data_IF_015561189000
#
_entry.id   IF_015561189000
#
_cell.length_a   1.000
_cell.length_b   1.000
_cell.length_c   1.000
_cell.angle_alpha   90.00
_cell.angle_beta   90.00
_cell.angle_gamma   90.00
#
_symmetry.space_group_name_H-M   'P 1'
#
loop_
_entity.id
_entity.type
_entity.pdbx_description
1 polymer ?
#
# COMPACT_ATOMS: atom_id res chain seq x y z
N UNK A 1 5.10 -9.24 11.98
CA UNK A 1 4.66 -7.61 12.40
C UNK A 1 3.79 -8.38 13.86
N UNK A 2 4.31 -7.12 14.84
CA UNK A 2 3.23 -7.46 16.02
C UNK A 2 2.32 -5.95 16.32
N UNK A 3 1.40 -5.68 17.25
CA UNK A 3 0.20 -5.25 17.58
C UNK A 3 0.80 -4.54 18.64
N UNK A 4 0.85 -3.24 18.89
CA UNK A 4 0.89 -2.15 20.53
C UNK A 4 -0.43 -3.14 21.07
N UNK A 5 -0.10 -2.88 22.47
CA UNK A 5 -0.94 -3.40 23.35
C UNK A 5 -2.32 -2.50 23.45
N UNK A 6 -2.05 -1.09 22.82
CA UNK A 6 -3.28 -0.59 22.98
C UNK A 6 -4.08 -0.05 21.93
N UNK A 7 -3.57 -1.32 20.77
CA UNK A 7 -3.83 -1.08 19.17
C UNK A 7 -5.73 -1.19 19.24
N UNK A 8 -6.54 -1.99 19.87
CA UNK A 8 -7.96 -2.43 20.02
C UNK A 8 -8.54 -0.80 20.61
N UNK A 9 -8.11 -0.14 21.38
CA UNK A 9 -8.81 0.59 22.09
C UNK A 9 -8.20 1.97 21.50
N UNK A 10 -6.73 1.87 20.71
CA UNK A 10 -7.16 3.58 19.83
C UNK A 10 -8.11 3.56 18.36
N UNK A 11 -8.37 2.48 18.40
CA UNK A 11 -9.22 2.09 16.86
C UNK A 11 -10.42 2.45 17.57
N UNK A 12 -11.17 1.46 18.73
CA UNK A 12 -12.40 1.67 19.32
C UNK A 12 -12.70 3.41 19.63
N UNK A 13 -11.82 4.28 20.05
CA UNK A 13 -11.50 5.73 20.20
C UNK A 13 -12.45 6.95 19.00
N UNK A 14 -11.95 6.19 17.65
CA UNK A 14 -12.41 6.52 16.05
C UNK A 14 -13.17 5.89 15.72
N UNK A 15 -14.12 4.71 16.22
CA UNK A 15 -15.25 3.84 15.79
C UNK A 15 -16.32 4.96 14.91
N UNK A 16 -16.38 5.94 15.52
CA UNK A 16 -17.39 6.54 15.04
C UNK A 16 -17.24 7.40 13.18
N UNK A 17 -16.08 6.93 13.33
CA UNK A 17 -15.42 7.34 11.54
C UNK A 17 -15.54 6.21 10.87
N UNK A 18 -16.32 5.02 11.09
CA UNK A 18 -16.67 3.89 10.09
C UNK A 18 -18.43 4.17 9.97
N UNK A 19 -18.29 5.13 10.42
CA UNK A 19 -20.29 5.98 9.58
C UNK A 19 -20.10 5.97 8.13
N UNK A 20 -18.27 6.78 7.74
CA UNK A 20 -18.59 7.81 6.60
C UNK A 20 -17.03 6.91 5.91
N UNK A 21 -16.17 5.92 6.60
CA UNK A 21 -15.04 6.14 5.99
C UNK A 21 -15.44 4.23 6.21
N UNK A 22 -14.53 3.93 4.86
CA UNK A 22 -14.91 2.64 4.53
C UNK A 22 -13.83 1.76 5.51
N UNK A 23 -12.77 2.44 6.44
CA UNK A 23 -12.10 1.36 7.63
C UNK A 23 -11.12 2.50 8.16
N UNK A 24 -10.57 2.04 9.02
CA UNK A 24 -8.95 3.18 9.68
C UNK A 24 -7.99 2.31 9.57
N UNK A 25 -7.21 3.29 9.81
CA UNK A 25 -5.82 2.69 9.37
C UNK A 25 -4.75 3.93 10.43
N UNK A 26 -3.55 3.06 10.75
CA UNK A 26 -2.55 4.00 11.51
C UNK A 26 -1.00 3.60 11.18
N UNK A 27 -0.43 4.53 12.00
CA UNK A 27 1.40 4.95 11.95
C UNK A 27 1.72 3.32 11.94
N UNK A 28 2.74 2.95 11.90
CA UNK A 28 3.77 1.98 12.38
C UNK A 28 4.64 2.46 13.14
N UNK A 29 5.59 1.42 14.14
CA UNK A 29 6.90 1.58 14.34
C UNK A 29 7.56 0.56 13.77
N UNK A 30 8.99 0.91 13.58
CA UNK A 30 10.00 -0.16 12.51
C UNK A 30 10.97 -0.49 13.52
N UNK A 31 11.25 -2.14 13.27
CA UNK A 31 11.91 -3.07 14.19
C UNK A 31 13.10 -3.46 13.05
N UNK A 32 14.45 -2.66 13.15
CA UNK A 32 15.64 -3.56 12.52
C UNK A 32 15.97 -4.88 13.24
N UNK A 33 15.30 -5.46 13.80
CA UNK A 33 16.04 -6.70 14.40
C UNK A 33 17.01 -6.63 15.52
N UNK A 34 16.72 -5.38 16.86
CA UNK A 34 16.74 -4.90 17.85
C UNK A 34 15.80 -5.48 18.70
N UNK A 35 16.73 -5.22 19.99
CA UNK A 35 15.53 -5.33 21.19
C UNK A 35 15.34 -4.19 21.74
N UNK A 36 14.13 -4.57 21.46
CA UNK A 36 13.29 -3.62 22.32
C UNK A 36 12.96 -3.89 23.70
N UNK A 37 12.39 -2.34 24.43
CA UNK A 37 11.92 -3.09 26.08
C UNK A 37 10.20 -2.25 25.71
N UNK A 38 10.44 -1.09 24.98
CA UNK A 38 8.95 -0.83 24.72
C UNK A 38 8.47 -0.06 23.28
N UNK A 39 7.27 -0.62 22.82
CA UNK A 39 7.14 -0.25 21.26
C UNK A 39 7.24 1.10 20.73
N UNK A 40 7.33 2.23 22.01
CA UNK A 40 7.84 3.82 21.60
C UNK A 40 8.89 3.77 21.70
N UNK A 41 9.74 2.99 21.59
CA UNK A 41 11.48 3.04 21.78
C UNK A 41 11.77 2.87 20.46
N UNK A 42 11.07 2.56 19.52
CA UNK A 42 11.55 2.25 17.90
C UNK A 42 11.16 3.74 17.22
N UNK A 43 11.75 3.03 16.15
CA UNK A 43 11.39 4.26 15.35
C UNK A 43 10.11 4.67 14.54
N UNK A 44 9.37 6.07 14.34
CA UNK A 44 8.47 6.27 13.68
C UNK A 44 8.30 5.56 12.33
N UNK A 45 7.35 5.39 11.95
CA UNK A 45 6.87 5.46 10.22
C UNK A 45 5.79 5.25 10.05
N UNK A 46 5.42 6.73 9.77
CA UNK A 46 4.63 8.13 9.83
C UNK A 46 4.04 7.15 8.20
N UNK A 47 2.69 7.30 8.41
CA UNK A 47 2.07 6.70 7.30
C UNK A 47 1.34 8.17 6.35
N UNK A 48 1.20 8.39 5.56
CA UNK A 48 0.65 9.31 4.31
C UNK A 48 -0.95 9.15 5.07
N UNK A 49 -1.08 10.43 5.40
CA UNK A 49 -2.74 10.73 5.00
C UNK A 49 -3.47 10.52 3.55
N UNK A 50 -4.75 10.08 3.74
CA UNK A 50 -5.41 9.82 2.73
C UNK A 50 -5.38 10.65 1.59
N UNK A 51 -5.08 10.53 0.36
CA UNK A 51 -5.46 10.51 -1.01
C UNK A 51 -5.37 10.05 -1.82
N UNK A 52 -6.62 10.03 -2.43
CA UNK A 52 -7.35 9.27 -3.95
C UNK A 52 -6.17 9.66 -5.11
N UNK A 53 -5.66 10.21 -5.36
CA UNK A 53 -4.52 10.62 -6.02
C UNK A 53 -3.38 9.89 -5.69
N UNK A 54 -2.97 9.89 -4.36
CA UNK A 54 -1.59 8.85 -3.97
C UNK A 54 -1.84 7.06 -4.05
N UNK A 55 -3.25 6.59 -3.06
CA UNK A 55 -3.80 5.53 -3.55
C UNK A 55 -4.08 4.94 -4.70
N UNK A 56 -4.45 5.77 -5.58
CA UNK A 56 -4.50 4.91 -7.22
C UNK A 56 -2.90 4.86 -7.60
N UNK A 57 -2.27 5.41 -7.41
CA UNK A 57 -0.67 5.00 -7.50
C UNK A 57 -0.08 3.90 -7.00
N UNK A 58 -0.14 3.66 -5.43
CA UNK A 58 0.24 3.09 -4.80
C UNK A 58 -0.45 2.38 -3.53
N UNK A 59 -0.26 1.40 -2.67
CA UNK A 59 -1.13 1.01 -1.90
C UNK A 59 -0.35 2.09 -0.48
N UNK A 60 -1.07 3.03 -0.21
CA UNK A 60 -0.43 4.26 1.23
C UNK A 60 -0.84 3.51 2.25
N UNK A 61 -1.80 2.53 2.31
CA UNK A 61 -2.15 2.23 4.14
C UNK A 61 -1.53 0.96 4.48
N UNK A 62 -0.54 0.62 3.73
CA UNK A 62 -0.28 -0.53 4.22
C UNK A 62 -0.54 -1.87 4.44
N UNK A 63 -0.86 -2.76 5.57
CA UNK A 63 -0.83 -3.67 5.91
C UNK A 63 -2.23 -3.86 6.96
N UNK A 64 -2.71 -3.08 7.39
CA UNK A 64 -3.35 -2.66 8.37
C UNK A 64 -4.31 -2.33 8.47
N UNK A 65 -5.74 -2.51 8.60
CA UNK A 65 -6.89 -1.76 8.35
C UNK A 65 -7.81 -2.42 9.68
N UNK A 66 -8.45 -1.52 10.59
CA UNK A 66 -10.02 -1.82 11.27
C UNK A 66 -11.31 -1.40 10.44
N UNK A 67 -12.09 -2.02 10.67
CA UNK A 67 -13.10 -2.23 9.69
C UNK A 67 -14.48 -2.93 10.39
N UNK A 68 -15.70 -2.66 10.03
CA UNK A 68 -16.70 -3.71 10.15
C UNK A 68 -16.34 -5.07 9.67
N UNK A 69 -16.63 -6.20 10.58
CA UNK A 69 -16.30 -7.38 9.69
C UNK A 69 -17.31 -8.00 8.94
N UNK A 70 -18.71 -7.31 8.38
CA UNK A 70 -19.21 -7.47 7.11
C UNK A 70 -18.52 -6.73 5.83
N UNK A 71 -18.52 -5.63 6.31
CA UNK A 71 -17.54 -5.08 4.99
C UNK A 71 -16.44 -5.74 4.35
N UNK A 72 -15.70 -6.77 4.82
CA UNK A 72 -14.56 -7.06 4.98
C UNK A 72 -15.16 -8.30 4.46
N UNK A 73 -16.16 -9.20 4.82
CA UNK A 73 -16.50 -10.59 4.17
C UNK A 73 -17.81 -10.46 3.21
N UNK A 74 -17.79 -8.93 2.51
CA UNK A 74 -18.91 -8.70 1.34
C UNK A 74 -17.84 -8.43 0.02
N UNK A 75 -16.31 -7.92 0.93
CA UNK A 75 -15.30 -7.58 0.11
C UNK A 75 -14.15 -8.83 -0.43
N UNK A 76 -13.85 -9.92 0.46
CA UNK A 76 -13.52 -10.60 0.35
C UNK A 76 -12.22 -10.62 -0.38
N UNK A 77 -11.07 -11.49 -0.13
CA UNK A 77 -9.56 -11.70 -0.79
C UNK A 77 -9.97 -12.26 -2.54
N UNK A 78 -9.54 -11.29 -3.14
CA UNK A 78 -9.18 -12.16 -4.91
C UNK A 78 -8.76 -13.26 -4.44
N UNK A 79 -8.85 -15.00 -4.68
CA UNK A 79 -7.78 -15.88 -4.46
C UNK A 79 -7.30 -16.10 -6.03
N UNK A 80 -7.47 -15.65 -7.09
CA UNK A 80 -6.88 -15.37 -8.41
C UNK A 80 -6.18 -14.54 -8.56
N UNK A 81 -5.81 -13.42 -7.24
CA UNK A 81 -4.64 -12.37 -7.24
C UNK A 81 -3.54 -12.93 -6.41
N UNK A 82 -2.36 -13.21 -7.08
CA UNK A 82 -1.25 -13.73 -6.77
C UNK A 82 0.05 -12.51 -6.35
N UNK A 83 -0.60 -11.32 -6.09
CA UNK A 83 0.20 -10.14 -5.72
C UNK A 83 -1.24 -8.79 -6.08
N UNK A 84 -0.81 -8.25 -4.78
CA UNK A 84 -1.46 -6.66 -4.38
C UNK A 84 -2.95 -6.97 -3.67
N UNK A 85 -2.83 -8.08 -3.09
CA UNK A 85 -4.42 -8.97 -2.82
C UNK A 85 -4.92 -7.56 -1.26
N UNK A 86 -4.10 -7.08 -0.86
CA UNK A 86 -4.39 -5.99 0.44
C UNK A 86 -4.66 -4.75 -0.47
N UNK A 87 -3.97 -4.83 -1.53
CA UNK A 87 -4.19 -3.25 -2.15
C UNK A 87 -5.83 -3.57 -2.92
N UNK A 88 -5.66 -4.66 -3.45
CA UNK A 88 -7.04 -5.42 -4.21
C UNK A 88 -8.70 -5.01 -3.03
N UNK A 89 -8.59 -5.34 -1.74
CA UNK A 89 -9.60 -5.62 -1.31
C UNK A 89 -9.39 -4.15 -0.69
N UNK A 90 -8.43 -3.42 -0.36
CA UNK A 90 -8.79 -1.78 0.28
C UNK A 90 -9.28 -0.98 -0.42
N UNK A 91 -8.96 -1.03 -2.13
CA UNK A 91 -9.41 -0.35 -3.14
C UNK A 91 -10.79 -0.69 -3.46
N UNK A 92 -11.10 -1.55 -3.25
CA UNK A 92 -12.93 -2.39 -3.33
C UNK A 92 -13.36 -1.87 -2.42
N UNK A 93 -12.74 -1.50 -0.95
CA UNK A 93 -14.15 -1.30 0.42
C UNK A 93 -14.00 0.52 0.41
N UNK A 94 -12.94 0.85 -0.25
CA UNK A 94 -13.04 2.43 -0.63
C UNK A 94 -13.76 2.50 -1.56
N UNK A 95 -13.93 1.99 -2.84
CA UNK A 95 -15.06 2.63 -4.15
C UNK A 95 -16.30 2.59 -3.32
N UNK A 96 -16.57 1.31 -2.20
CA UNK A 96 -18.04 0.49 -1.63
C UNK A 96 -18.22 1.92 -0.40
N UNK A 97 -17.09 1.84 0.43
CA UNK A 97 -17.98 2.18 1.92
C UNK A 97 -17.33 3.76 1.58
N UNK A 98 -16.54 4.56 1.04
CA UNK A 98 -15.80 5.74 0.95
C UNK A 98 -14.09 5.56 1.37
N UNK A 99 -13.91 6.84 1.39
CA UNK A 99 -12.85 7.50 1.51
C UNK A 99 -12.01 6.71 3.10
N UNK A 100 -10.84 6.07 3.56
CA UNK A 100 -10.09 5.56 4.60
C UNK A 100 -9.65 6.88 5.62
N UNK A 101 -9.92 6.76 7.10
CA UNK A 101 -9.82 7.57 8.29
C UNK A 101 -8.18 7.45 8.55
N UNK A 102 -7.54 7.95 8.51
CA UNK A 102 -6.23 7.82 9.34
C UNK A 102 -5.77 8.63 10.63
N UNK A 103 -5.79 7.55 11.52
CA UNK A 103 -5.17 7.42 13.30
C UNK A 103 -3.44 7.85 13.16
N UNK A 104 -3.70 9.21 14.24
CA UNK A 104 -2.09 9.46 14.05
C UNK A 104 -1.39 8.42 14.99
N UNK A 105 -1.67 7.81 15.83
CA UNK A 105 -1.11 7.12 16.71
C UNK A 105 -0.31 5.98 15.87
N UNK A 106 0.90 5.12 16.65
CA UNK A 106 1.26 4.34 16.09
C UNK A 106 0.72 2.93 16.45
N UNK A 107 0.39 2.10 15.66
CA UNK A 107 -0.32 0.86 16.34
C UNK A 107 0.14 -0.87 16.27
N UNK A 108 1.05 -0.57 15.24
CA UNK A 108 1.85 -2.12 14.58
C UNK A 108 3.50 -0.91 14.92
N UNK A 109 4.19 -3.00 14.99
CA UNK A 109 5.76 -3.30 14.52
C UNK A 109 5.74 -3.71 13.50
N UNK A 110 6.76 -3.10 12.44
CA UNK A 110 6.96 -3.85 11.34
C UNK A 110 8.40 -4.31 11.01
N UNK A 111 8.35 -5.32 11.25
CA UNK A 111 9.82 -5.79 11.69
C UNK A 111 10.02 -5.90 9.77
N UNK A 112 11.20 -5.07 9.67
CA UNK A 112 12.11 -5.08 8.10
C UNK A 112 13.63 -5.82 8.62
N UNK A 113 13.69 -6.70 7.88
CA UNK A 113 14.75 -7.98 7.56
C UNK A 113 15.98 -7.05 6.95
N UNK A 114 16.75 -6.67 6.88
CA UNK A 114 17.89 -6.02 6.13
C UNK A 114 18.25 -6.88 5.09
N UNK A 115 17.92 -8.48 5.36
CA UNK A 115 19.03 -9.55 4.10
C UNK A 115 17.50 -10.65 3.51
N UNK A 116 16.46 -9.88 3.32
CA UNK A 116 15.61 -11.24 2.70
C UNK A 116 14.65 -10.45 1.79
N UNK A 117 15.29 -10.53 0.05
CA UNK A 117 14.38 -9.99 -0.65
C UNK A 117 12.95 -9.52 -0.56
N UNK A 118 12.72 -8.60 -0.42
CA UNK A 118 11.27 -8.24 0.04
C UNK A 118 10.31 -8.53 -1.04
N UNK A 119 9.81 -9.56 -0.73
CA UNK A 119 9.11 -10.79 -1.39
C UNK A 119 9.29 -10.74 -2.73
N UNK A 120 10.36 -11.33 -3.32
CA UNK A 120 11.08 -11.87 -4.52
C UNK A 120 10.45 -10.99 -5.77
N UNK A 121 11.24 -10.97 -6.51
CA UNK A 121 11.28 -10.69 -7.86
C UNK A 121 10.83 -11.79 -9.02
N UNK A 122 9.80 -12.18 -8.40
CA UNK A 122 8.92 -13.56 -9.33
C UNK A 122 8.14 -12.81 -10.14
N UNK A 123 8.18 -14.02 -11.05
CA UNK A 123 6.85 -13.58 -11.96
C UNK A 123 5.93 -13.58 -11.60
N UNK A 124 4.99 -14.55 -10.45
CA UNK A 124 3.80 -13.92 -9.62
C UNK A 124 3.75 -12.85 -9.17
N UNK A 125 4.62 -11.98 -8.97
CA UNK A 125 4.58 -10.42 -8.52
C UNK A 125 3.80 -9.36 -9.95
N UNK A 126 4.57 -9.54 -11.12
CA UNK A 126 4.33 -9.07 -12.03
C UNK A 126 2.73 -9.91 -12.58
N UNK A 127 2.50 -11.07 -12.46
CA UNK A 127 1.13 -11.54 -13.04
C UNK A 127 -0.10 -10.46 -12.26
N UNK A 128 0.62 -11.01 -10.77
CA UNK A 128 -0.76 -10.02 -9.64
C UNK A 128 -0.53 -8.45 -10.01
N UNK A 129 0.30 -8.05 -10.03
CA UNK A 129 -0.17 -6.63 -10.54
C UNK A 129 -0.72 -6.14 -11.80
N UNK A 130 -0.06 -6.82 -12.72
CA UNK A 130 -0.68 -6.81 -13.68
C UNK A 130 -2.40 -7.41 -13.86
N UNK A 131 -3.00 -7.95 -13.62
CA UNK A 131 -4.22 -8.30 -13.05
C UNK A 131 -4.89 -7.17 -12.38
N UNK A 132 -4.34 -7.14 -11.37
CA UNK A 132 -4.53 -5.42 -10.11
C UNK A 132 -4.94 -4.57 -11.02
N UNK A 133 -4.32 -4.42 -12.18
CA UNK A 133 -4.50 -3.36 -12.83
C UNK A 133 -5.94 -3.56 -13.92
N UNK A 134 -5.54 -4.39 -14.38
CA UNK A 134 -6.41 -4.65 -15.44
C UNK A 134 -7.80 -4.65 -14.83
N UNK A 135 -8.09 -5.12 -13.62
CA UNK A 135 -9.49 -5.44 -12.90
C UNK A 135 -9.53 -3.59 -12.70
N UNK A 136 -8.73 -2.51 -12.03
CA UNK A 136 -9.27 -1.38 -11.59
C UNK A 136 -8.72 0.06 -12.42
N UNK A 137 -8.21 -0.25 -13.77
CA UNK A 137 -7.58 1.13 -14.86
C UNK A 137 -8.42 1.78 -15.00
N UNK A 138 -10.07 1.53 -14.90
CA UNK A 138 -11.24 2.32 -15.67
C UNK A 138 -11.02 3.38 -14.53
N UNK A 139 -10.81 3.17 -13.09
CA UNK A 139 -11.03 4.07 -12.13
C UNK A 139 -9.87 5.08 -12.32
N UNK A 140 -8.91 4.52 -12.79
CA UNK A 140 -7.57 5.62 -12.90
C UNK A 140 -7.44 6.60 -13.50
N UNK A 141 -7.07 8.12 -13.19
CA UNK A 141 -6.54 8.85 -14.01
C UNK A 141 -5.32 8.51 -14.85
N UNK A 142 -5.33 9.39 -16.16
CA UNK A 142 -4.14 9.22 -17.05
C UNK A 142 -2.68 8.61 -15.90
N UNK A 143 -2.41 10.07 -15.31
CA UNK A 143 -0.91 9.76 -14.24
C UNK A 143 -0.94 8.73 -13.52
N UNK A 144 -1.87 7.91 -12.96
CA UNK A 144 -2.01 6.72 -11.74
C UNK A 144 -2.10 5.43 -13.00
N UNK A 145 -3.02 5.66 -14.21
CA UNK A 145 -2.32 4.50 -15.36
C UNK A 145 -0.88 4.99 -15.62
N UNK A 146 -0.28 5.21 -15.98
CA UNK A 146 1.24 5.79 -16.10
C UNK A 146 1.88 5.64 -15.03
N UNK A 147 1.55 5.44 -13.91
CA UNK A 147 2.00 4.81 -12.82
C UNK A 147 2.64 3.61 -12.94
N UNK A 148 1.26 3.07 -12.79
CA UNK A 148 1.14 1.76 -12.69
C UNK A 148 1.63 0.74 -14.00
N UNK A 149 1.52 1.05 -14.81
CA UNK A 149 1.97 0.66 -15.84
C UNK A 149 3.85 0.81 -15.92
N UNK A 150 4.13 1.63 -15.14
CA UNK A 150 5.61 2.19 -14.95
C UNK A 150 6.38 1.27 -13.98
N UNK A 151 5.32 0.67 -13.23
CA UNK A 151 5.27 -0.39 -11.96
C UNK A 151 5.58 -1.39 -12.24
N UNK A 152 4.82 -1.91 -13.51
CA UNK A 152 4.69 -3.01 -14.11
C UNK A 152 6.06 -3.52 -14.94
N UNK A 153 6.49 -2.19 -15.77
CA UNK A 153 7.73 -2.33 -16.68
C UNK A 153 9.02 -3.06 -15.08
N UNK A 154 9.06 -1.90 -14.21
CA UNK A 154 10.05 -2.26 -13.40
C UNK A 154 9.97 -3.71 -12.79
N UNK A 155 8.96 -4.25 -12.14
CA UNK A 155 8.09 -5.61 -11.75
C UNK A 155 9.07 -6.50 -12.75
N UNK A 156 9.23 -6.10 -14.32
CA UNK A 156 9.35 -6.70 -15.19
C UNK A 156 10.83 -7.45 -15.47
N UNK A 157 11.60 -5.90 -15.09
CA UNK A 157 12.58 -5.94 -15.45
C UNK A 157 13.36 -5.34 -16.89
N UNK A 158 11.81 -5.07 -17.75
CA UNK A 158 12.39 -4.47 -19.05
C UNK A 158 12.82 -3.42 -19.30
N UNK A 159 14.03 -3.14 -20.38
CA UNK A 159 14.48 -2.34 -20.86
C UNK A 159 13.01 -1.39 -21.32
N UNK A 160 12.71 -0.17 -21.22
CA UNK A 160 11.97 1.29 -21.74
C UNK A 160 12.84 1.44 -22.86
N UNK A 161 11.88 1.28 -24.25
CA UNK A 161 12.37 1.68 -24.80
C UNK A 161 12.34 3.23 -24.83
N UNK A 162 12.96 4.64 -25.72
CA UNK A 162 12.69 5.67 -25.75
C UNK A 162 11.03 6.29 -25.62
N UNK A 163 10.14 5.31 -26.63
CA UNK A 163 8.97 6.09 -26.89
C UNK A 163 8.11 5.49 -25.82
N UNK A 164 8.43 4.09 -25.35
CA UNK A 164 7.60 4.05 -24.04
C UNK A 164 8.16 5.12 -23.10
N UNK A 165 9.34 5.14 -22.27
CA UNK A 165 9.39 6.29 -21.63
C UNK A 165 9.16 7.24 -21.51
N UNK A 166 9.02 7.74 -22.41
CA UNK A 166 8.03 9.38 -22.65
C UNK A 166 6.90 9.09 -22.86
N UNK A 167 6.19 7.75 -22.85
CA UNK A 167 4.60 8.24 -23.30
C UNK A 167 4.23 7.54 -21.47
N UNK A 168 5.01 6.71 -20.54
CA UNK A 168 4.68 6.74 -19.22
C UNK A 168 5.40 7.96 -18.62
N UNK A 169 5.96 9.36 -18.91
CA UNK A 169 6.68 10.13 -17.89
C UNK A 169 5.70 10.69 -17.65
N UNK A 170 5.74 10.72 -16.40
CA UNK A 170 5.42 11.98 -15.43
C UNK A 170 6.35 12.44 -14.11
N UNK A 171 6.22 13.70 -13.68
CA UNK A 171 6.89 14.12 -12.67
C UNK A 171 7.14 13.18 -11.66
N UNK A 172 6.14 12.05 -11.37
CA UNK A 172 6.74 11.25 -10.34
C UNK A 172 7.50 10.31 -10.85
N UNK A 173 6.98 9.49 -12.06
CA UNK A 173 7.95 8.52 -12.63
C UNK A 173 9.27 8.80 -13.36
N UNK A 174 9.85 10.35 -13.18
CA UNK A 174 10.90 10.88 -13.52
C UNK A 174 11.65 10.97 -12.53
N UNK A 175 11.11 11.40 -11.07
CA UNK A 175 12.02 11.27 -10.08
C UNK A 175 12.34 9.90 -9.46
N UNK A 176 11.44 8.95 -9.58
CA UNK A 176 11.84 7.13 -9.37
C UNK A 176 13.03 6.83 -10.40
N UNK A 177 13.05 7.13 -11.81
CA UNK A 177 14.00 7.27 -12.76
C UNK A 177 15.30 7.57 -12.09
N UNK A 178 15.10 8.63 -11.63
CA UNK A 178 16.95 9.83 -10.95
C UNK A 178 17.06 8.59 -9.98
N UNK A 179 15.97 8.40 -9.04
CA UNK A 179 16.35 8.11 -7.75
C UNK A 179 16.84 6.13 -8.00
N UNK A 180 16.29 5.62 -9.07
CA UNK A 180 17.29 4.29 -9.77
C UNK A 180 18.27 4.58 -10.00
N UNK A 181 18.42 5.26 -10.30
CA UNK A 181 19.92 5.82 -11.31
C UNK A 181 21.28 6.09 -10.21
N UNK A 182 20.70 7.02 -9.20
CA UNK A 182 21.29 7.53 -7.99
C UNK A 182 21.60 6.30 -6.87
N UNK A 183 20.79 5.28 -6.59
CA UNK A 183 21.14 3.94 -5.98
C UNK A 183 22.14 3.32 -6.47
N UNK A 184 22.78 3.34 -7.41
CA UNK A 184 24.17 2.32 -8.20
C UNK A 184 25.26 3.08 -7.99
#
# INVERSE_FOLDING_TARGET
DEWTPNRLSVFLAHKQQLVTHAFLYANDYVCQGEVYSQPASLPLYPKSPYSRRLFYKRNIIGNQVFTWAWRFKECLFDTELKAAQDYDIFLRMVVEYGEPWKVEEATQILHINHGEMQITSSPKKFSGYFHFYRKHKDKFDRASKKYQLFTLYQIRNKRMTWRTLLTLLSVRNGKRLADGIRGR
#
